data_IF_295450938813
#
_entry.id   IF_295450938813
#
_cell.length_a   1.000
_cell.length_b   1.000
_cell.length_c   1.000
_cell.angle_alpha   90.00
_cell.angle_beta   90.00
_cell.angle_gamma   90.00
#
_symmetry.space_group_name_H-M   'P 1'
#
loop_
_entity.id
_entity.type
_entity.pdbx_description
1 polymer ?
#
# COMPACT_ATOMS: atom_id res chain seq x y z
N UNK A 1 0.27 -2.76 -6.65
CA UNK A 1 -0.82 -2.50 -6.17
C UNK A 1 -1.35 -1.12 -7.10
N UNK A 2 -2.37 -0.81 -6.83
CA UNK A 2 -3.32 0.45 -7.81
C UNK A 2 -3.62 1.27 -6.76
N UNK A 3 -3.75 2.30 -7.14
CA UNK A 3 -4.41 3.33 -6.17
C UNK A 3 -5.03 4.67 -6.95
N UNK A 4 -6.33 5.08 -6.19
CA UNK A 4 -7.26 5.84 -6.86
C UNK A 4 -7.55 7.34 -6.39
N UNK A 5 -8.17 8.22 -7.21
CA UNK A 5 -7.95 9.57 -6.50
C UNK A 5 -9.03 9.45 -5.68
N UNK A 6 -8.79 10.47 -4.51
CA UNK A 6 -10.25 10.55 -3.63
C UNK A 6 -11.15 11.24 -4.05
N UNK A 7 -10.96 12.23 -4.95
CA UNK A 7 -12.00 13.30 -5.55
C UNK A 7 -12.52 12.26 -7.10
N UNK A 8 -11.71 11.72 -7.93
CA UNK A 8 -11.96 11.09 -8.92
C UNK A 8 -11.73 9.22 -9.19
N UNK A 9 -12.52 8.41 -8.32
CA UNK A 9 -12.02 7.18 -8.45
C UNK A 9 -11.82 6.55 -9.53
N UNK A 10 -12.03 7.28 -10.60
CA UNK A 10 -11.54 6.55 -12.40
C UNK A 10 -9.98 7.16 -12.53
N UNK A 11 -9.91 8.03 -11.93
CA UNK A 11 -8.28 8.18 -12.06
C UNK A 11 -7.57 7.64 -10.78
N UNK A 12 -6.94 6.71 -11.58
CA UNK A 12 -6.18 5.31 -10.85
C UNK A 12 -4.74 5.49 -11.70
N UNK A 13 -3.78 4.98 -10.64
CA UNK A 13 -2.25 5.03 -11.00
C UNK A 13 -1.67 3.76 -10.22
N UNK A 14 -0.74 3.32 -10.80
CA UNK A 14 0.18 2.45 -9.93
C UNK A 14 1.18 2.97 -9.15
N UNK A 15 1.56 1.86 -7.64
CA UNK A 15 2.40 3.00 -7.37
C UNK A 15 4.04 3.66 -7.17
N UNK A 16 4.39 2.81 -8.36
CA UNK A 16 5.45 3.55 -8.70
C UNK A 16 5.33 4.98 -9.30
N UNK A 17 3.90 4.96 -9.93
CA UNK A 17 3.23 6.92 -10.46
C UNK A 17 2.96 7.79 -9.74
N UNK A 18 2.10 6.89 -8.60
CA UNK A 18 1.67 7.86 -7.77
C UNK A 18 3.39 8.29 -6.49
N UNK A 19 4.32 7.49 -6.30
CA UNK A 19 5.63 8.13 -6.05
C UNK A 19 6.03 9.23 -6.28
N UNK A 20 5.88 9.42 -7.82
CA UNK A 20 6.61 10.16 -8.49
C UNK A 20 5.44 11.34 -8.90
N UNK A 21 4.51 11.53 -8.83
CA UNK A 21 3.46 12.37 -9.05
C UNK A 21 3.55 13.06 -7.57
N UNK A 22 3.47 12.49 -6.25
CA UNK A 22 2.35 12.86 -5.06
C UNK A 22 1.07 12.75 -5.38
N UNK A 23 0.58 13.92 -5.86
CA UNK A 23 -1.18 14.35 -6.07
C UNK A 23 -1.83 14.05 -7.30
N UNK A 24 -2.46 13.49 -7.29
CA UNK A 24 -3.71 13.54 -8.18
C UNK A 24 -3.94 14.70 -8.71
N UNK A 25 -5.15 14.79 -9.97
CA UNK A 25 -6.01 15.71 -9.98
C UNK A 25 -6.80 16.56 -8.76
N UNK A 26 -6.78 17.74 -8.71
CA UNK A 26 -7.54 18.61 -8.15
C UNK A 26 -6.37 18.57 -6.51
N UNK A 27 -5.16 18.49 -6.82
CA UNK A 27 -4.20 18.51 -5.11
C UNK A 27 -4.97 17.51 -4.34
N UNK A 28 -5.45 16.05 -4.88
CA UNK A 28 -6.05 15.65 -4.47
C UNK A 28 -5.11 14.14 -3.77
N UNK A 29 -4.51 13.58 -2.56
CA UNK A 29 -3.90 12.43 -2.56
C UNK A 29 -4.57 10.97 -3.34
N UNK A 30 -3.65 10.49 -3.89
CA UNK A 30 -4.36 8.95 -4.01
C UNK A 30 -4.13 7.94 -2.88
N UNK A 31 -5.20 6.88 -2.97
CA UNK A 31 -5.71 6.04 -1.76
C UNK A 31 -5.65 4.79 -2.27
N UNK A 32 -5.25 3.79 -1.63
CA UNK A 32 -4.96 2.29 -1.82
C UNK A 32 -6.56 1.69 -2.49
N UNK A 33 -6.61 1.11 -3.81
CA UNK A 33 -7.77 0.67 -3.68
C UNK A 33 -7.98 -0.50 -3.09
N UNK A 34 -6.98 -0.99 -2.45
CA UNK A 34 -7.16 -2.50 -1.75
C UNK A 34 -6.26 -2.04 -0.67
N UNK A 35 -6.71 -2.44 0.78
CA UNK A 35 -6.23 -2.39 2.13
C UNK A 35 -5.29 -4.13 2.07
N UNK A 36 -4.55 -4.37 2.49
CA UNK A 36 -4.10 -5.95 2.69
C UNK A 36 -4.79 -6.00 4.12
N UNK A 37 -5.14 -7.15 4.37
CA UNK A 37 -5.73 -7.35 5.70
C UNK A 37 -4.78 -8.15 6.67
N UNK A 38 -4.04 -8.31 7.52
CA UNK A 38 -3.33 -9.16 8.30
C UNK A 38 -4.50 -9.94 9.40
N UNK A 39 -3.83 -11.13 9.26
CA UNK A 39 -4.40 -12.25 10.41
C UNK A 39 -3.61 -11.71 11.75
N UNK A 40 -4.21 -12.13 12.84
CA UNK A 40 -3.62 -11.84 14.37
C UNK A 40 -2.38 -12.68 14.09
N UNK A 41 -1.86 -14.09 13.83
CA UNK A 41 -0.98 -14.82 13.89
C UNK A 41 0.07 -14.27 13.36
N UNK A 42 -0.08 -13.44 12.17
CA UNK A 42 1.14 -12.66 11.03
C UNK A 42 1.65 -11.62 12.11
N UNK A 43 0.16 -10.77 12.49
CA UNK A 43 0.69 -9.87 12.97
C UNK A 43 1.28 -10.27 14.76
N UNK A 44 1.45 -11.19 15.52
CA UNK A 44 2.14 -11.61 16.56
C UNK A 44 3.40 -12.01 16.27
N UNK A 45 3.23 -12.66 15.09
CA UNK A 45 4.63 -12.48 13.98
C UNK A 45 5.38 -11.58 14.07
N UNK A 46 5.12 -10.59 13.63
CA UNK A 46 6.04 -9.21 12.86
C UNK A 46 6.32 -8.38 14.50
N UNK A 47 5.49 -8.47 14.94
CA UNK A 47 5.60 -7.82 16.57
C UNK A 47 6.49 -7.97 17.42
N UNK A 48 7.18 -8.83 17.09
CA UNK A 48 8.95 -10.02 17.64
C UNK A 48 9.92 -9.09 16.86
N UNK A 49 9.53 -8.86 15.03
CA UNK A 49 10.66 -8.52 14.51
C UNK A 49 11.34 -7.12 15.15
N UNK A 50 12.88 -7.29 14.23
CA UNK A 50 12.96 -5.69 14.57
C UNK A 50 12.88 -4.65 13.58
N UNK A 51 12.69 -2.96 14.41
CA UNK A 51 11.95 -2.28 13.34
C UNK A 51 11.91 -2.53 11.71
N UNK A 52 13.42 -2.78 11.32
CA UNK A 52 13.64 -2.59 9.64
C UNK A 52 12.95 -3.91 9.16
N UNK A 53 13.49 -4.85 9.67
CA UNK A 53 12.34 -6.10 9.32
C UNK A 53 10.50 -6.24 8.98
N UNK A 54 10.20 -5.70 10.59
CA UNK A 54 8.99 -5.54 10.54
C UNK A 54 8.38 -3.95 9.72
N UNK A 55 9.33 -3.33 9.32
CA UNK A 55 8.47 -1.75 8.24
C UNK A 55 8.39 -3.06 7.15
N UNK A 56 10.01 -3.66 6.34
CA UNK A 56 9.69 -4.15 5.18
C UNK A 56 8.30 -5.27 5.37
N UNK A 57 8.30 -5.96 5.55
CA UNK A 57 7.12 -7.02 5.86
C UNK A 57 5.93 -6.14 5.55
N UNK A 58 5.66 -5.19 6.43
CA UNK A 58 4.54 -4.03 6.15
C UNK A 58 4.59 -3.53 5.16
N UNK A 59 5.20 -3.02 4.66
CA UNK A 59 5.56 -2.33 3.05
C UNK A 59 5.31 -3.13 1.82
N UNK A 60 5.79 -4.08 1.97
CA UNK A 60 5.69 -5.43 1.09
C UNK A 60 3.90 -5.58 1.05
N UNK A 61 3.69 -5.66 1.96
CA UNK A 61 1.82 -5.79 1.71
C UNK A 61 1.48 -5.16 1.55
N UNK A 62 2.05 -3.79 1.54
CA UNK A 62 0.85 -2.62 0.58
C UNK A 62 1.34 -2.60 -0.74
N UNK A 63 2.58 -2.63 -1.04
CA UNK A 63 2.96 -1.76 -2.51
C UNK A 63 3.08 -3.86 -3.29
N UNK A 64 3.19 -4.72 -2.28
CA UNK A 64 3.30 -6.32 -3.38
C UNK A 64 2.34 -7.37 -3.41
N UNK A 65 1.13 -6.78 -3.16
CA UNK A 65 -0.05 -7.20 -2.99
C UNK A 65 -0.73 -8.46 -4.01
N UNK A 66 0.59 -8.97 -4.77
CA UNK A 66 0.42 -9.58 -6.03
C UNK A 66 1.68 -10.54 -5.58
N UNK A 67 1.14 -12.12 -5.39
CA UNK A 67 2.51 -13.66 -5.39
C UNK A 67 2.93 -13.56 -4.01
N UNK A 68 2.02 -14.18 -2.88
CA UNK A 68 2.32 -16.02 -2.62
C UNK A 68 1.70 -16.88 -3.81
N UNK A 69 2.42 -17.16 -4.58
CA UNK A 69 2.31 -18.95 -5.22
C UNK A 69 3.48 -19.87 -4.66
#
# INVERSE_FOLDING_TARGET
MKLYNLKNQSEQVRFLQAVKQGLGSAARPFFPLNIPKLNDEQLAKWLQCDFITRSRAIFYQLILAMKCR
#
